data_IF_580132982984
#
_entry.id   IF_580132982984
#
_cell.length_a   1.000
_cell.length_b   1.000
_cell.length_c   1.000
_cell.angle_alpha   90.00
_cell.angle_beta   90.00
_cell.angle_gamma   90.00
#
_symmetry.space_group_name_H-M   'P 1'
#
loop_
_entity.id
_entity.type
_entity.pdbx_description
1 polymer ?
#
# COMPACT_ATOMS: atom_id res chain seq x y z
N UNK A 1 -28.26 1.62 -53.91
CA UNK A 1 -29.31 1.75 -52.35
C UNK A 1 -28.20 1.02 -51.30
N UNK A 2 -27.61 0.19 -51.65
CA UNK A 2 -26.78 -1.08 -49.78
C UNK A 2 -25.58 0.36 -49.73
N UNK A 3 -25.41 0.46 -49.81
CA UNK A 3 -23.82 2.17 -49.17
C UNK A 3 -24.67 2.74 -48.05
N UNK A 4 -25.64 3.75 -48.59
CA UNK A 4 -25.91 4.50 -47.84
C UNK A 4 -26.48 3.67 -46.61
N UNK A 5 -27.26 2.16 -46.46
CA UNK A 5 -27.92 1.55 -45.44
C UNK A 5 -26.70 1.30 -44.49
N UNK A 6 -25.50 0.87 -45.35
CA UNK A 6 -24.21 0.02 -44.66
C UNK A 6 -23.45 1.63 -44.07
N UNK A 7 -23.45 2.07 -44.06
CA UNK A 7 -23.05 3.64 -43.53
C UNK A 7 -24.51 4.09 -42.25
N UNK A 8 -25.36 4.14 -42.48
CA UNK A 8 -26.20 4.17 -41.61
C UNK A 8 -25.86 3.22 -40.03
N UNK A 9 -25.92 1.76 -40.28
CA UNK A 9 -25.27 0.60 -39.95
C UNK A 9 -24.34 0.92 -38.62
N UNK A 10 -22.62 1.14 -39.68
CA UNK A 10 -21.58 1.32 -39.13
C UNK A 10 -21.81 2.39 -38.09
N UNK A 11 -22.62 3.70 -38.36
CA UNK A 11 -22.34 5.11 -37.54
C UNK A 11 -22.95 4.56 -36.30
N UNK A 12 -24.15 3.56 -36.44
CA UNK A 12 -24.94 2.94 -35.36
C UNK A 12 -23.92 2.13 -34.08
N UNK A 13 -23.52 1.25 -34.52
CA UNK A 13 -22.24 0.41 -33.92
C UNK A 13 -21.31 1.17 -33.63
N UNK A 14 -20.84 1.95 -34.15
CA UNK A 14 -19.73 2.95 -33.82
C UNK A 14 -20.25 3.89 -32.24
N UNK A 15 -21.55 4.15 -32.87
CA UNK A 15 -22.17 5.14 -31.52
C UNK A 15 -22.38 4.41 -29.86
N UNK A 16 -22.72 2.69 -30.42
CA UNK A 16 -23.38 2.21 -29.74
C UNK A 16 -21.72 1.59 -28.72
N UNK A 17 -20.61 1.68 -29.45
CA UNK A 17 -19.26 1.05 -29.00
C UNK A 17 -19.04 1.84 -28.11
N UNK A 18 -18.52 3.38 -28.66
CA UNK A 18 -18.58 3.95 -28.10
C UNK A 18 -18.99 4.64 -26.64
N UNK A 19 -19.97 4.49 -26.87
CA UNK A 19 -21.15 4.62 -25.15
C UNK A 19 -20.47 4.01 -24.39
N UNK A 20 -20.41 2.59 -25.18
CA UNK A 20 -20.25 1.28 -23.93
C UNK A 20 -18.73 1.73 -23.88
N UNK A 21 -18.03 2.02 -24.21
CA UNK A 21 -16.55 2.26 -23.72
C UNK A 21 -16.56 3.33 -22.91
N UNK A 22 -17.20 4.84 -23.22
CA UNK A 22 -17.80 5.54 -22.06
C UNK A 22 -18.22 5.11 -20.62
N UNK A 23 -19.02 4.18 -20.36
CA UNK A 23 -19.80 3.80 -19.79
C UNK A 23 -18.68 2.95 -18.85
N UNK A 24 -17.75 2.00 -19.48
CA UNK A 24 -16.44 1.52 -19.05
C UNK A 24 -15.91 2.01 -18.68
N UNK A 25 -15.17 3.25 -18.71
CA UNK A 25 -14.37 4.12 -18.28
C UNK A 25 -14.67 4.81 -17.25
N UNK A 26 -15.97 5.10 -17.20
CA UNK A 26 -16.71 5.45 -15.94
C UNK A 26 -16.49 4.67 -14.43
N UNK A 27 -16.87 3.61 -15.23
CA UNK A 27 -16.87 2.22 -14.16
C UNK A 27 -15.54 1.94 -13.89
N UNK A 28 -14.62 2.05 -14.50
CA UNK A 28 -13.06 1.63 -14.01
C UNK A 28 -12.58 3.10 -12.95
N UNK A 29 -12.85 4.23 -13.37
CA UNK A 29 -12.61 5.17 -12.52
C UNK A 29 -13.41 5.09 -11.33
N UNK A 30 -15.18 4.46 -11.24
CA UNK A 30 -15.75 4.57 -9.78
C UNK A 30 -15.11 3.29 -8.99
N UNK A 31 -14.54 2.18 -9.50
CA UNK A 31 -14.29 1.29 -8.75
C UNK A 31 -12.88 1.17 -8.56
N UNK A 32 -12.05 1.83 -9.18
CA UNK A 32 -10.47 2.52 -8.41
C UNK A 32 -10.46 3.76 -8.01
N UNK A 33 -11.65 4.45 -7.64
CA UNK A 33 -11.93 5.89 -6.97
C UNK A 33 -11.82 5.24 -5.49
N UNK A 34 -12.37 3.91 -4.51
CA UNK A 34 -11.90 3.86 -3.32
C UNK A 34 -10.73 3.89 -2.72
N UNK A 35 -9.78 2.90 -3.66
CA UNK A 35 -8.17 2.41 -3.71
C UNK A 35 -7.57 4.00 -3.80
N UNK A 36 -8.17 4.90 -4.19
CA UNK A 36 -7.13 5.90 -4.58
C UNK A 36 -7.76 6.95 -3.43
N UNK A 37 -8.80 7.12 -3.02
CA UNK A 37 -9.38 7.68 -1.60
C UNK A 37 -9.07 7.40 -0.55
N UNK A 38 -8.34 6.29 -0.05
CA UNK A 38 -7.70 5.25 0.77
C UNK A 38 -6.16 6.29 0.85
N UNK A 39 -6.44 7.48 1.63
CA UNK A 39 -5.13 8.01 0.92
C UNK A 39 -4.25 7.52 2.27
N UNK A 40 -3.49 6.71 1.83
CA UNK A 40 -2.65 6.11 2.91
C UNK A 40 -1.34 7.14 3.38
N UNK A 41 -1.05 8.15 4.54
CA UNK A 41 -0.17 8.76 4.59
C UNK A 41 0.69 7.81 5.36
N UNK A 42 1.73 7.94 4.51
CA UNK A 42 3.17 7.12 5.38
C UNK A 42 3.72 8.07 6.57
N UNK A 43 3.60 7.78 7.27
CA UNK A 43 3.93 8.60 8.89
C UNK A 43 5.35 8.70 8.88
N UNK A 44 6.39 7.23 9.16
CA UNK A 44 7.73 6.70 9.17
C UNK A 44 7.87 5.37 8.86
N UNK A 45 9.27 5.16 7.82
CA UNK A 45 10.14 4.30 7.74
C UNK A 45 11.11 3.79 8.47
N UNK A 46 12.02 2.99 8.95
CA UNK A 46 12.54 2.19 9.54
C UNK A 46 13.38 0.72 8.41
N UNK A 47 14.65 0.91 8.64
CA UNK A 47 14.82 -0.34 7.98
C UNK A 47 15.67 -0.94 9.52
N UNK A 48 15.02 -1.84 10.21
CA UNK A 48 16.15 -2.70 10.69
C UNK A 48 17.06 -4.25 10.45
N UNK A 49 17.89 -4.59 10.77
CA UNK A 49 18.73 -5.45 11.02
C UNK A 49 18.02 -6.69 11.53
N UNK A 50 18.17 -7.62 10.38
CA UNK A 50 17.55 -9.43 11.20
C UNK A 50 19.12 -9.84 12.01
N UNK A 51 18.78 -9.89 13.18
CA UNK A 51 19.42 -10.63 14.16
C UNK A 51 19.03 -12.02 14.46
N UNK A 52 18.51 -12.67 13.90
CA UNK A 52 18.09 -14.33 13.86
C UNK A 52 19.17 -15.23 13.66
N UNK A 53 20.24 -14.66 12.26
CA UNK A 53 20.77 -16.14 11.49
C UNK A 53 22.10 -15.63 11.93
N UNK A 54 22.62 -17.09 12.58
CA UNK A 54 23.89 -17.93 13.00
C UNK A 54 25.03 -17.65 11.97
N UNK A 55 24.10 -17.43 10.41
CA UNK A 55 25.21 -17.45 9.62
C UNK A 55 25.21 -15.45 8.92
N UNK A 56 26.45 -15.34 8.47
CA UNK A 56 26.82 -14.19 8.43
C UNK A 56 26.14 -13.52 6.88
N UNK A 57 25.23 -13.35 6.71
CA UNK A 57 24.79 -12.81 5.62
C UNK A 57 24.92 -11.57 5.28
N UNK A 58 25.41 -11.25 3.92
CA UNK A 58 25.17 -9.33 3.54
C UNK A 58 24.17 -8.30 3.81
N UNK A 59 24.57 -7.26 4.08
CA UNK A 59 23.80 -6.36 4.63
C UNK A 59 22.52 -5.66 3.49
N UNK A 60 22.45 -6.35 2.44
CA UNK A 60 21.40 -5.61 1.85
C UNK A 60 20.48 -7.04 1.55
N UNK A 61 20.70 -8.08 2.14
CA UNK A 61 19.44 -9.51 2.25
C UNK A 61 19.10 -9.57 3.59
N UNK A 62 19.68 -9.34 4.62
CA UNK A 62 19.27 -9.32 6.18
C UNK A 62 18.63 -7.92 6.67
N UNK A 63 17.84 -6.82 5.98
CA UNK A 63 17.09 -5.89 6.32
C UNK A 63 15.72 -5.75 6.17
N UNK A 64 14.78 -5.80 7.52
CA UNK A 64 13.61 -5.76 6.94
C UNK A 64 13.30 -4.06 7.43
N UNK A 65 12.20 -4.22 6.02
CA UNK A 65 11.48 -2.31 6.06
C UNK A 65 10.35 -2.30 6.94
N UNK A 66 10.21 -1.45 8.16
CA UNK A 66 8.97 -1.46 8.98
C UNK A 66 8.55 0.12 8.49
N UNK A 67 7.13 0.17 7.95
CA UNK A 67 6.50 0.70 7.51
C UNK A 67 5.14 1.43 8.65
N UNK A 68 4.80 2.84 8.61
CA UNK A 68 3.29 2.92 9.63
C UNK A 68 2.69 4.11 8.35
N UNK A 69 1.98 3.70 8.64
CA UNK A 69 0.76 4.36 7.65
C UNK A 69 -0.40 5.09 8.56
N UNK A 70 -1.07 6.19 8.03
CA UNK A 70 -2.21 6.84 8.74
C UNK A 70 -3.10 6.65 7.27
N UNK A 71 -4.25 5.97 7.86
CA UNK A 71 -5.80 5.43 6.63
C UNK A 71 -6.32 6.82 7.02
N UNK A 72 -6.31 7.87 5.89
CA UNK A 72 -6.90 9.19 6.35
C UNK A 72 -8.23 9.00 6.16
N UNK A 73 -9.14 8.13 5.54
CA UNK A 73 -9.86 8.44 5.52
C UNK A 73 -11.14 7.67 6.82
N UNK A 74 -10.40 6.55 7.05
CA UNK A 74 -10.82 5.65 8.54
C UNK A 74 -10.03 6.09 9.92
N UNK A 75 -8.92 7.54 9.96
CA UNK A 75 -8.08 7.18 10.68
C UNK A 75 -7.25 5.90 11.33
N UNK A 76 -7.13 5.00 10.41
CA UNK A 76 -6.17 3.91 11.36
C UNK A 76 -4.77 4.01 10.83
N UNK A 77 -4.29 3.53 12.15
CA UNK A 77 -2.79 3.21 12.08
C UNK A 77 -2.24 1.93 12.03
N UNK A 78 -1.63 2.06 10.86
CA UNK A 78 -1.23 0.47 10.19
C UNK A 78 0.18 0.28 10.33
N UNK A 79 0.54 -1.08 10.35
CA UNK A 79 1.89 -1.31 10.70
C UNK A 79 2.31 -2.35 9.42
N UNK A 80 3.50 -2.25 8.57
CA UNK A 80 3.50 -3.26 7.50
C UNK A 80 5.20 -2.83 7.82
N UNK A 81 5.57 -4.86 7.60
CA UNK A 81 6.63 -5.10 7.32
C UNK A 81 7.28 -5.41 5.54
N UNK A 82 8.17 -5.19 5.19
CA UNK A 82 8.99 -5.85 3.81
C UNK A 82 10.17 -6.58 4.65
N UNK A 83 9.90 -8.09 3.87
CA UNK A 83 11.26 -8.91 4.59
C UNK A 83 11.59 -9.65 2.82
N UNK A 84 10.77 -8.68 2.03
CA UNK A 84 11.49 -9.43 0.70
C UNK A 84 12.68 -9.05 0.31
N UNK A 85 13.67 -9.28 -0.21
CA UNK A 85 15.34 -9.03 -1.05
C UNK A 85 14.75 -7.76 -2.18
N UNK A 86 15.40 -7.11 -2.08
CA UNK A 86 15.13 -6.13 -3.56
C UNK A 86 15.30 -6.34 -4.67
N UNK A 87 15.77 -7.86 -5.00
CA UNK A 87 16.21 -8.12 -6.14
C UNK A 87 14.80 -8.51 -7.39
N UNK A 88 13.81 -8.58 -6.34
CA UNK A 88 12.25 -8.88 -7.32
C UNK A 88 11.30 -7.58 -7.30
N UNK A 89 11.81 -6.63 -8.48
CA UNK A 89 11.07 -5.05 -7.94
C UNK A 89 9.34 -5.55 -8.33
N UNK A 90 8.82 -7.11 -9.30
CA UNK A 90 7.47 -7.16 -9.82
C UNK A 90 7.08 -8.42 -8.96
N UNK A 91 7.16 -8.41 -7.38
CA UNK A 91 6.47 -8.77 -6.94
C UNK A 91 5.53 -8.37 -6.19
N UNK A 92 3.87 -8.50 -6.58
CA UNK A 92 2.69 -7.83 -5.74
C UNK A 92 2.92 -8.06 -4.26
N UNK A 93 3.30 -6.82 -3.85
CA UNK A 93 3.32 -6.65 -2.71
C UNK A 93 2.18 -6.97 -2.30
N UNK A 94 1.95 -8.55 -1.45
CA UNK A 94 0.92 -9.13 -0.44
C UNK A 94 1.40 -8.39 0.91
N UNK A 95 0.48 -6.95 0.82
CA UNK A 95 0.29 -6.35 1.84
C UNK A 95 -0.25 -6.87 2.95
N UNK A 96 0.39 -7.56 3.81
CA UNK A 96 -0.20 -7.57 5.67
C UNK A 96 0.46 -6.81 6.05
N UNK A 97 -1.40 -5.69 6.20
CA UNK A 97 -1.37 -4.34 7.16
C UNK A 97 -1.85 -5.31 8.21
N UNK A 98 -1.19 -4.64 9.42
CA UNK A 98 -1.41 -4.84 10.78
C UNK A 98 -1.96 -3.50 11.34
N UNK A 99 -3.31 -3.40 11.23
CA UNK A 99 -4.20 -2.18 12.38
C UNK A 99 -3.59 -2.36 13.51
N UNK A 100 -2.87 -1.00 14.29
CA UNK A 100 -1.93 -1.14 16.09
C UNK A 100 -3.09 -0.09 16.23
N UNK A 101 -3.96 1.00 15.80
CA UNK A 101 -4.16 2.28 17.03
C UNK A 101 -5.27 2.97 15.68
N UNK A 102 -5.96 3.70 16.44
CA UNK A 102 -6.70 5.17 15.77
C UNK A 102 -6.12 6.19 15.80
N UNK A 103 -6.10 7.12 15.07
CA UNK A 103 -5.92 8.53 15.20
C UNK A 103 -6.39 9.19 14.08
N UNK A 104 -7.42 10.16 15.07
CA UNK A 104 -8.19 11.26 14.16
C UNK A 104 -7.59 12.38 13.45
N UNK A 105 -5.97 12.79 14.03
CA UNK A 105 -5.42 13.64 13.52
C UNK A 105 -3.82 13.57 13.11
N UNK A 106 -3.65 13.45 11.88
CA UNK A 106 -2.07 13.31 11.45
C UNK A 106 -0.59 13.90 12.55
N UNK A 107 -1.19 14.82 13.02
CA UNK A 107 -0.72 15.78 14.07
C UNK A 107 0.07 14.58 15.30
N UNK A 108 -1.53 13.88 15.71
CA UNK A 108 -1.26 13.69 16.97
C UNK A 108 -0.70 11.71 16.38
N UNK A 109 -0.96 11.73 15.61
CA UNK A 109 -0.67 10.22 14.64
C UNK A 109 1.43 10.15 14.49
N UNK A 110 1.56 11.34 13.97
CA UNK A 110 3.15 11.43 13.64
C UNK A 110 3.76 11.75 14.91
N UNK A 111 3.22 12.08 16.67
CA UNK A 111 3.87 12.43 17.57
C UNK A 111 4.13 10.91 18.43
N UNK A 112 2.90 9.97 18.09
CA UNK A 112 2.62 9.05 18.41
C UNK A 112 3.58 8.12 18.13
N UNK A 113 3.55 7.84 16.16
CA UNK A 113 3.89 6.75 15.86
C UNK A 113 4.77 7.09 14.69
N UNK A 114 5.30 8.79 14.85
CA UNK A 114 6.58 8.88 13.86
C UNK A 114 7.64 8.52 13.64
N UNK A 115 8.48 8.00 14.84
CA UNK A 115 9.39 6.82 14.64
C UNK A 115 9.36 5.99 15.18
N UNK A 116 10.76 5.40 14.50
CA UNK A 116 10.67 3.53 14.73
C UNK A 116 11.93 3.18 15.50
N UNK A 117 11.97 2.20 16.48
CA UNK A 117 13.23 2.34 17.42
C UNK A 117 13.57 0.97 16.95
N UNK A 118 14.78 0.45 16.20
CA UNK A 118 15.10 -1.13 16.33
C UNK A 118 15.33 -1.55 17.61
N UNK A 119 15.06 -3.03 17.64
CA UNK A 119 15.98 -3.76 19.15
C UNK A 119 16.17 -4.71 18.60
N UNK A 120 16.85 -5.44 19.39
CA UNK A 120 17.34 -6.68 19.24
C UNK A 120 16.40 -7.89 19.31
N UNK A 121 16.27 -8.97 18.48
CA UNK A 121 15.84 -10.00 18.59
C UNK A 121 14.34 -9.85 17.91
N UNK A 122 14.25 -9.20 16.84
CA UNK A 122 13.69 -8.92 15.39
C UNK A 122 12.29 -8.20 16.26
N UNK A 123 12.77 -7.34 17.20
CA UNK A 123 11.74 -6.41 17.50
C UNK A 123 12.39 -5.12 16.93
N UNK A 124 10.92 -4.23 17.16
CA UNK A 124 11.08 -2.72 17.08
C UNK A 124 10.08 -2.18 17.78
N UNK A 125 10.03 -1.06 18.55
CA UNK A 125 9.42 0.17 19.21
C UNK A 125 8.62 1.26 18.35
N UNK A 126 7.38 1.44 18.05
CA UNK A 126 7.29 1.88 17.45
C UNK A 126 6.51 3.53 17.96
N UNK A 127 7.13 4.66 17.89
CA UNK A 127 7.05 5.55 18.17
C UNK A 127 7.37 5.92 19.98
N UNK A 128 6.31 6.69 20.36
CA UNK A 128 5.90 7.11 21.52
C UNK A 128 4.87 6.48 21.93
N UNK A 129 4.23 5.70 21.29
CA UNK A 129 3.61 4.50 21.43
C UNK A 129 3.55 3.52 22.42
N UNK A 130 4.90 3.00 22.80
CA UNK A 130 5.22 1.66 22.90
C UNK A 130 4.98 0.40 22.77
N UNK A 131 3.95 0.93 20.93
CA UNK A 131 3.44 -0.55 20.87
C UNK A 131 5.10 -1.62 19.98
N UNK A 132 5.50 -2.63 20.34
CA UNK A 132 6.58 -3.72 20.23
C UNK A 132 5.98 -4.46 18.68
N UNK A 133 6.61 -4.08 17.64
CA UNK A 133 6.69 -4.95 16.38
C UNK A 133 7.51 -6.40 16.61
N UNK A 134 6.98 -7.03 16.33
CA UNK A 134 8.45 -8.32 16.04
C UNK A 134 7.82 -9.37 15.01
N UNK A 135 9.10 -9.21 14.54
CA UNK A 135 8.96 -10.14 12.62
C UNK A 135 9.59 -11.54 12.85
N UNK A 136 9.28 -12.89 12.41
CA UNK A 136 10.05 -14.00 12.36
C UNK A 136 9.55 -14.62 13.39
N UNK A 137 8.10 -14.67 14.40
CA UNK A 137 7.75 -15.32 15.17
C UNK A 137 6.78 -16.28 14.14
#
# INVERSE_FOLDING_TARGET
MTESRFLVYLRKIVLITTFGAFCYTIFVISACWPSLHESHQLLTVQWCRNDDSDVYYADSISRHGIYVYLERASGKVMVREMNTPLNRPFQPYRYIYTQIAHADNIRLALTKWGSIVCLQGNQAIIGSSGYVFSWGA
#
